data_IF_280071042438
#
_entry.id   IF_280071042438
#
_cell.length_a   1.000
_cell.length_b   1.000
_cell.length_c   1.000
_cell.angle_alpha   90.00
_cell.angle_beta   90.00
_cell.angle_gamma   90.00
#
_symmetry.space_group_name_H-M   'P 1'
#
loop_
_entity.id
_entity.type
_entity.pdbx_description
1 polymer ?
#
# COMPACT_ATOMS: atom_id res chain seq x y z
N UNK A 1 -3.13 -1.78 -38.82
CA UNK A 1 -2.84 -1.59 -37.84
C UNK A 1 -2.31 -0.51 -36.58
N UNK A 2 -3.47 -0.40 -36.12
CA UNK A 2 -3.50 0.43 -34.82
C UNK A 2 -2.23 1.04 -34.60
N UNK A 3 -1.80 2.02 -34.76
CA UNK A 3 -1.01 2.80 -34.60
C UNK A 3 -1.18 3.64 -33.02
N UNK A 4 -0.56 3.17 -32.28
CA UNK A 4 -0.74 4.68 -31.12
C UNK A 4 0.25 5.40 -30.92
N UNK A 5 -0.86 6.48 -31.06
CA UNK A 5 -0.33 8.41 -31.32
C UNK A 5 0.66 8.28 -30.09
N UNK A 6 1.34 9.42 -30.67
CA UNK A 6 3.03 9.79 -29.81
C UNK A 6 2.50 10.12 -28.64
N UNK A 7 1.44 10.48 -28.20
CA UNK A 7 0.54 11.49 -27.28
C UNK A 7 0.21 10.09 -26.67
N UNK A 8 -0.43 9.72 -26.98
CA UNK A 8 -1.17 7.52 -26.13
C UNK A 8 0.06 7.25 -26.11
N UNK A 9 1.32 7.12 -26.50
CA UNK A 9 1.80 6.13 -25.83
C UNK A 9 2.69 7.16 -24.91
N UNK A 10 3.19 8.03 -24.99
CA UNK A 10 3.67 9.39 -23.59
C UNK A 10 2.98 9.00 -22.49
N UNK A 11 1.73 9.29 -22.43
CA UNK A 11 0.95 9.23 -21.28
C UNK A 11 0.84 7.53 -20.77
N UNK A 12 0.82 6.03 -21.63
CA UNK A 12 0.41 4.95 -21.07
C UNK A 12 2.32 4.17 -20.93
N UNK A 13 3.25 5.40 -21.34
CA UNK A 13 4.71 4.37 -21.12
C UNK A 13 4.78 4.16 -19.83
N UNK A 14 4.78 4.82 -18.62
CA UNK A 14 4.82 4.79 -17.46
C UNK A 14 4.35 3.83 -16.67
N UNK A 15 3.22 3.25 -17.26
CA UNK A 15 2.30 2.62 -16.54
C UNK A 15 2.82 0.83 -17.41
N UNK A 16 3.16 1.07 -18.18
CA UNK A 16 3.29 -0.54 -19.11
C UNK A 16 4.53 -0.94 -18.70
N UNK A 17 4.56 -2.34 -18.17
CA UNK A 17 5.97 -2.72 -17.59
C UNK A 17 6.18 -3.99 -18.61
N UNK A 18 7.42 -3.90 -19.49
CA UNK A 18 7.71 -4.96 -19.87
C UNK A 18 8.73 -6.43 -19.39
N UNK A 19 8.69 -6.83 -18.70
CA UNK A 19 9.79 -8.20 -18.08
C UNK A 19 9.88 -8.83 -19.11
N UNK A 20 11.37 -8.83 -18.92
CA UNK A 20 12.41 -9.16 -19.89
C UNK A 20 12.79 -8.30 -20.70
N UNK A 21 12.09 -7.10 -20.77
CA UNK A 21 12.33 -6.32 -22.18
C UNK A 21 13.90 -6.11 -22.57
N UNK A 22 14.49 -5.39 -24.01
CA UNK A 22 16.03 -5.27 -24.16
C UNK A 22 16.39 -4.48 -23.49
N UNK A 23 15.53 -3.37 -22.84
CA UNK A 23 16.24 -1.87 -22.18
C UNK A 23 15.84 -2.49 -20.87
N UNK A 24 16.67 -1.90 -19.88
CA UNK A 24 16.41 -2.10 -18.47
C UNK A 24 15.85 -1.33 -17.51
N UNK A 25 15.61 -0.32 -18.60
CA UNK A 25 14.99 0.89 -18.07
C UNK A 25 13.41 0.73 -18.22
N UNK A 26 13.37 0.11 -19.37
CA UNK A 26 11.71 -0.71 -19.54
C UNK A 26 10.42 -1.54 -18.51
N UNK A 27 11.99 -1.97 -17.30
CA UNK A 27 11.07 -2.25 -15.92
C UNK A 27 10.92 -1.69 -15.07
N UNK A 28 11.09 -0.12 -14.92
CA UNK A 28 11.38 0.33 -14.33
C UNK A 28 10.07 1.49 -14.44
N UNK A 29 9.43 2.02 -13.40
CA UNK A 29 8.09 3.39 -13.42
C UNK A 29 9.12 4.47 -14.05
N UNK A 30 10.26 4.57 -14.51
CA UNK A 30 10.93 5.74 -15.49
C UNK A 30 10.00 5.94 -16.26
N UNK A 31 9.93 7.31 -16.60
CA UNK A 31 9.00 7.60 -17.90
C UNK A 31 10.11 7.67 -18.89
N UNK A 32 9.91 7.43 -20.30
CA UNK A 32 10.77 7.44 -21.37
C UNK A 32 11.42 9.26 -21.78
N UNK A 33 10.75 9.73 -20.91
CA UNK A 33 11.32 11.73 -21.15
C UNK A 33 12.43 11.57 -20.10
N UNK A 34 12.35 10.66 -19.22
CA UNK A 34 13.19 10.57 -17.85
C UNK A 34 14.53 9.90 -18.57
N UNK A 35 14.39 9.05 -19.43
CA UNK A 35 15.69 8.11 -19.62
C UNK A 35 16.99 8.68 -19.49
N UNK A 36 17.01 9.62 -20.32
CA UNK A 36 18.52 10.61 -20.50
C UNK A 36 19.00 10.90 -19.51
N UNK A 37 18.41 11.51 -18.42
CA UNK A 37 18.18 12.22 -16.65
C UNK A 37 18.82 10.52 -16.39
N UNK A 38 18.23 9.53 -15.91
CA UNK A 38 18.56 8.05 -15.67
C UNK A 38 19.49 7.49 -15.98
N UNK A 39 20.12 7.92 -17.36
CA UNK A 39 21.18 7.63 -17.77
C UNK A 39 22.34 8.08 -17.07
N UNK A 40 22.40 9.14 -17.21
CA UNK A 40 23.54 10.43 -16.84
C UNK A 40 23.17 10.47 -15.88
N UNK A 41 22.51 9.76 -14.53
CA UNK A 41 22.81 9.86 -12.98
C UNK A 41 23.48 8.10 -12.84
N UNK A 42 22.98 7.29 -13.39
CA UNK A 42 23.67 6.04 -13.40
C UNK A 42 25.27 6.13 -13.97
N UNK A 43 25.53 7.18 -14.86
CA UNK A 43 27.49 6.73 -15.41
C UNK A 43 27.62 7.76 -13.96
N UNK A 44 27.08 8.93 -13.74
CA UNK A 44 27.55 9.74 -12.38
C UNK A 44 27.78 9.03 -11.01
N UNK A 45 26.96 8.16 -10.97
CA UNK A 45 27.25 7.24 -9.35
C UNK A 45 27.75 5.73 -9.89
N UNK A 46 28.43 5.95 -11.27
CA UNK A 46 29.25 4.57 -11.64
C UNK A 46 28.71 3.10 -11.79
N UNK A 47 27.32 3.35 -11.95
CA UNK A 47 26.72 2.25 -12.15
C UNK A 47 26.31 1.87 -13.77
N UNK A 48 26.59 0.67 -14.40
CA UNK A 48 25.91 -0.01 -15.43
C UNK A 48 24.16 0.16 -16.05
N UNK A 49 23.54 0.62 -17.19
CA UNK A 49 22.26 0.42 -17.39
C UNK A 49 21.90 -1.37 -16.84
N UNK A 50 22.93 -2.06 -16.46
CA UNK A 50 22.27 -3.58 -16.92
C UNK A 50 22.33 -3.99 -15.09
N UNK A 51 22.86 -2.75 -14.24
CA UNK A 51 22.67 -3.50 -12.82
C UNK A 51 21.25 -2.97 -12.27
N UNK A 52 20.44 -2.27 -13.46
CA UNK A 52 19.25 -1.39 -12.86
C UNK A 52 18.36 -3.07 -12.89
N UNK A 53 18.68 -3.91 -13.51
CA UNK A 53 17.66 -4.67 -13.76
C UNK A 53 17.51 -5.69 -12.56
N UNK A 54 18.53 -5.71 -11.74
CA UNK A 54 18.55 -6.36 -10.30
C UNK A 54 17.87 -5.68 -8.90
N UNK A 55 18.18 -4.09 -9.47
CA UNK A 55 18.21 -2.64 -8.32
C UNK A 55 19.43 -2.68 -8.20
N UNK A 56 19.54 -0.90 -7.53
CA UNK A 56 20.47 -0.71 -7.41
C UNK A 56 20.51 -0.15 -5.65
N UNK A 57 20.48 -0.41 -4.83
CA UNK A 57 20.16 -0.02 -3.01
C UNK A 57 21.11 1.06 -2.93
N UNK A 58 21.84 0.90 -3.32
CA UNK A 58 23.29 1.81 -3.26
C UNK A 58 23.29 3.28 -4.05
N UNK A 59 22.43 3.42 -4.69
CA UNK A 59 22.03 4.63 -5.57
C UNK A 59 21.23 5.90 -4.86
N UNK A 60 20.58 5.48 -3.98
CA UNK A 60 20.23 6.35 -3.12
C UNK A 60 21.50 7.08 -2.06
N UNK A 61 22.38 5.96 -1.80
CA UNK A 61 23.57 6.74 -0.60
C UNK A 61 24.67 7.81 -2.02
N UNK A 62 24.73 7.06 -2.90
CA UNK A 62 25.59 7.79 -4.31
C UNK A 62 25.11 9.11 -4.32
N UNK A 63 23.73 9.26 -4.21
CA UNK A 63 23.18 10.56 -5.18
C UNK A 63 23.11 11.69 -3.55
N UNK A 64 23.01 10.89 -1.93
CA UNK A 64 23.09 11.59 -0.98
C UNK A 64 24.40 12.34 -1.03
N UNK A 65 25.84 11.43 -1.19
CA UNK A 65 26.96 11.75 -1.18
C UNK A 65 27.43 12.77 -2.03
N UNK A 66 26.85 12.85 -3.39
CA UNK A 66 27.17 13.94 -4.23
C UNK A 66 26.47 15.27 -4.44
N UNK A 67 24.99 14.89 -3.59
CA UNK A 67 24.15 16.02 -3.45
C UNK A 67 23.14 16.03 -4.33
N UNK A 68 21.77 16.30 -3.53
CA UNK A 68 20.56 15.77 -4.45
C UNK A 68 20.41 17.33 -5.43
N UNK A 69 20.65 18.80 -4.94
CA UNK A 69 20.86 19.55 -5.57
C UNK A 69 21.51 19.66 -6.82
N UNK A 70 22.89 19.55 -6.67
CA UNK A 70 23.58 19.14 -7.62
C UNK A 70 23.39 18.61 -9.13
N UNK A 71 23.01 17.73 -8.82
CA UNK A 71 22.59 16.72 -9.48
C UNK A 71 21.14 17.06 -10.19
N UNK A 72 20.50 17.66 -9.92
CA UNK A 72 19.19 18.16 -10.27
C UNK A 72 19.17 19.20 -10.96
N UNK A 73 20.60 20.12 -10.40
CA UNK A 73 20.97 21.52 -11.45
C UNK A 73 21.98 20.62 -13.18
N UNK A 74 22.25 19.93 -12.90
CA UNK A 74 23.26 19.39 -13.75
C UNK A 74 22.56 18.28 -14.65
N UNK A 75 21.58 17.30 -13.93
CA UNK A 75 20.23 16.90 -15.06
C UNK A 75 19.37 17.88 -15.92
N UNK A 76 19.01 18.86 -15.01
CA UNK A 76 18.10 20.09 -15.44
C UNK A 76 16.76 18.90 -15.01
N UNK A 77 16.65 18.21 -14.07
CA UNK A 77 15.56 17.86 -13.73
C UNK A 77 15.26 18.07 -12.25
N UNK A 78 13.73 18.73 -11.94
CA UNK A 78 13.55 19.12 -10.30
C UNK A 78 14.42 17.48 -8.98
N UNK A 79 14.21 18.44 -8.01
CA UNK A 79 15.04 17.15 -7.08
C UNK A 79 13.55 16.05 -6.75
N UNK A 80 12.69 16.32 -7.11
CA UNK A 80 11.62 15.44 -6.59
C UNK A 80 11.66 14.62 -7.36
N UNK A 81 11.67 14.71 -9.21
CA UNK A 81 11.76 13.78 -9.93
C UNK A 81 12.98 12.84 -10.13
N UNK A 82 14.67 13.35 -9.31
CA UNK A 82 15.59 13.01 -9.32
C UNK A 82 15.68 11.97 -8.42
N UNK A 83 14.69 12.51 -6.95
CA UNK A 83 14.67 11.21 -5.99
C UNK A 83 13.55 10.47 -6.44
N UNK A 84 12.61 10.24 -7.28
CA UNK A 84 11.68 9.36 -7.88
C UNK A 84 12.57 8.37 -8.34
N UNK A 85 13.53 8.94 -9.26
CA UNK A 85 14.21 8.49 -10.48
C UNK A 85 15.01 7.16 -9.50
N UNK A 86 16.04 7.88 -8.90
CA UNK A 86 17.34 7.23 -7.59
C UNK A 86 15.69 5.82 -6.47
N UNK A 87 14.87 6.48 -6.50
CA UNK A 87 14.06 5.37 -6.09
C UNK A 87 13.68 4.33 -6.87
N UNK A 88 13.04 4.58 -8.05
CA UNK A 88 13.02 3.12 -8.78
C UNK A 88 14.08 2.87 -9.01
N UNK A 89 15.56 2.72 -9.35
CA UNK A 89 16.58 2.38 -9.95
C UNK A 89 16.85 2.06 -8.72
N UNK A 90 16.76 2.11 -7.51
CA UNK A 90 17.00 1.22 -6.26
C UNK A 90 16.35 -0.03 -6.22
N UNK A 91 15.05 -0.07 -6.54
CA UNK A 91 14.33 -0.99 -6.52
C UNK A 91 13.70 -0.89 -7.76
N UNK A 92 13.46 -0.98 -8.80
CA UNK A 92 12.72 -1.45 -10.01
C UNK A 92 11.44 -2.05 -9.80
N UNK A 93 10.23 -1.71 -9.94
CA UNK A 93 8.86 -2.29 -10.47
C UNK A 93 8.33 -2.32 -8.91
N UNK A 94 8.86 -1.35 -7.94
CA UNK A 94 8.03 -1.25 -6.58
C UNK A 94 6.90 -1.28 -6.97
N UNK A 95 6.24 -1.91 -6.19
CA UNK A 95 4.40 -2.20 -5.85
C UNK A 95 4.42 -0.97 -4.98
N UNK A 96 3.85 -0.07 -5.50
CA UNK A 96 2.43 0.63 -3.99
C UNK A 96 1.86 -0.11 -3.03
N UNK A 97 0.91 -0.95 -3.83
CA UNK A 97 0.56 -2.25 -2.55
C UNK A 97 1.51 -2.54 -1.64
N UNK A 98 2.70 -2.95 -2.07
CA UNK A 98 3.75 -3.77 -0.99
C UNK A 98 4.11 -2.90 0.27
N UNK A 99 3.50 -1.56 0.09
CA UNK A 99 3.42 -0.25 1.31
C UNK A 99 2.31 -0.21 2.06
N UNK A 100 1.22 -0.51 1.46
CA UNK A 100 -0.21 -0.42 2.45
C UNK A 100 -0.25 -1.53 3.22
N UNK A 101 -0.07 -1.33 4.60
CA UNK A 101 -0.51 -2.71 5.75
C UNK A 101 -1.43 -3.76 4.63
N UNK A 102 -0.59 -4.67 4.90
CA UNK A 102 -1.56 -6.02 4.51
C UNK A 102 -3.22 -5.64 4.59
N UNK A 103 -3.75 -6.06 3.47
CA UNK A 103 -5.52 -6.04 3.67
C UNK A 103 -5.52 -6.91 4.90
N UNK A 104 -6.24 -6.86 6.17
CA UNK A 104 -6.33 -6.95 7.61
C UNK A 104 -7.76 -8.10 6.71
N UNK A 105 -7.01 -9.42 5.88
CA UNK A 105 -7.98 -10.36 5.46
C UNK A 105 -8.14 -10.87 7.16
N UNK A 106 -8.78 -10.56 8.01
CA UNK A 106 -8.94 -11.60 9.11
C UNK A 106 -9.71 -13.14 8.28
N UNK A 107 -8.53 -13.75 7.47
CA UNK A 107 -8.64 -14.98 7.34
C UNK A 107 -9.45 -16.16 8.20
N UNK A 108 -9.61 -15.75 10.27
CA UNK A 108 -9.00 -16.63 10.48
C UNK A 108 -10.65 -17.46 11.03
N UNK A 109 -11.45 -16.63 10.97
CA UNK A 109 -12.83 -16.66 11.58
C UNK A 109 -14.03 -16.80 10.07
N UNK A 110 -14.05 -17.63 9.29
CA UNK A 110 -14.76 -18.37 8.68
C UNK A 110 -15.71 -18.81 9.23
N UNK A 111 -15.08 -20.07 10.39
CA UNK A 111 -16.16 -20.95 11.06
C UNK A 111 -16.22 -20.71 12.72
N UNK A 112 -17.24 -20.76 12.84
CA UNK A 112 -17.58 -21.05 14.44
C UNK A 112 -16.76 -21.54 15.13
N UNK A 113 -16.43 -22.78 14.38
CA UNK A 113 -15.52 -23.93 15.34
C UNK A 113 -13.66 -23.56 15.51
N UNK A 114 -13.85 -22.17 14.66
CA UNK A 114 -12.21 -21.54 15.14
C UNK A 114 -12.22 -20.73 16.62
N UNK A 115 -13.87 -20.06 16.64
CA UNK A 115 -14.00 -19.35 18.20
C UNK A 115 -13.56 -20.11 19.73
N UNK A 116 -12.61 -19.33 20.02
CA UNK A 116 -12.14 -19.44 21.08
C UNK A 116 -12.47 -18.52 22.33
N UNK A 117 -12.66 -19.25 23.71
CA UNK A 117 -13.26 -18.25 25.02
C UNK A 117 -11.99 -17.15 25.21
N UNK A 118 -12.17 -16.02 24.93
CA UNK A 118 -10.81 -15.18 25.50
C UNK A 118 -10.66 -14.17 23.48
N UNK A 119 -10.79 -14.58 22.89
CA UNK A 119 -10.56 -14.47 21.39
C UNK A 119 -10.81 -13.10 21.51
N UNK A 120 -10.29 -12.04 20.91
CA UNK A 120 -10.91 -10.55 20.79
C UNK A 120 -11.25 -10.38 19.30
N UNK A 121 -12.46 -10.16 18.86
CA UNK A 121 -12.75 -9.82 17.17
C UNK A 121 -13.47 -8.32 17.03
N UNK A 122 -12.76 -8.02 16.20
CA UNK A 122 -13.21 -6.88 15.69
C UNK A 122 -14.84 -7.25 15.10
N UNK A 123 -16.24 -6.66 15.16
CA UNK A 123 -17.23 -7.29 14.99
C UNK A 123 -17.95 -5.59 14.24
N UNK A 124 -19.20 -5.72 13.63
CA UNK A 124 -20.14 -4.88 13.17
C UNK A 124 -21.36 -5.09 13.76
N UNK A 125 -21.68 -3.65 14.64
CA UNK A 125 -23.13 -3.97 14.69
C UNK A 125 -24.31 -3.87 14.01
N UNK A 126 -25.00 -5.26 13.51
CA UNK A 126 -25.75 -5.04 12.53
C UNK A 126 -27.26 -5.18 13.45
N UNK A 127 -27.44 -4.90 14.33
CA UNK A 127 -28.84 -4.42 15.24
C UNK A 127 -28.76 -4.09 16.94
N UNK A 128 -29.23 -3.26 17.70
CA UNK A 128 -29.53 -2.49 18.57
C UNK A 128 -31.21 -2.90 19.32
N UNK A 129 -31.11 -3.28 20.31
CA UNK A 129 -32.75 -3.42 20.89
C UNK A 129 -31.98 -2.97 22.55
N UNK A 130 -33.36 -3.37 23.43
CA UNK A 130 -33.60 -2.19 24.74
C UNK A 130 -32.41 -3.29 25.72
N UNK A 131 -32.27 -4.42 25.29
CA UNK A 131 -31.56 -5.22 26.74
C UNK A 131 -30.31 -5.55 25.87
N UNK A 132 -29.86 -5.24 24.77
CA UNK A 132 -28.40 -5.96 23.98
C UNK A 132 -27.81 -5.56 22.41
N UNK A 133 -27.03 -5.65 22.06
CA UNK A 133 -26.49 -5.47 20.55
C UNK A 133 -26.16 -6.84 20.07
N UNK A 134 -26.93 -6.63 18.49
CA UNK A 134 -26.46 -7.85 17.97
C UNK A 134 -24.70 -7.23 17.02
N UNK A 135 -23.55 -8.29 17.21
CA UNK A 135 -22.28 -7.78 16.40
C UNK A 135 -22.21 -9.11 15.65
N UNK A 136 -21.82 -8.63 14.12
CA UNK A 136 -21.52 -9.92 13.28
C UNK A 136 -19.94 -9.63 13.45
N UNK A 137 -19.43 -10.71 13.65
CA UNK A 137 -18.09 -10.83 13.79
C UNK A 137 -17.34 -11.58 12.81
N UNK A 138 -18.33 -12.42 11.68
CA UNK A 138 -18.25 -12.64 9.91
C UNK A 138 -18.66 -14.09 10.37
N UNK A 139 -19.22 -15.31 11.01
CA UNK A 139 -18.99 -16.41 11.63
C UNK A 139 -20.50 -16.93 11.27
N UNK A 140 -21.38 -16.11 10.01
CA UNK A 140 -22.49 -16.49 9.48
C UNK A 140 -23.80 -16.46 10.60
N UNK A 141 -23.23 -15.77 11.47
CA UNK A 141 -23.84 -16.06 13.41
C UNK A 141 -23.63 -14.83 14.09
N UNK A 142 -24.54 -14.27 14.30
CA UNK A 142 -24.31 -12.80 15.12
C UNK A 142 -24.11 -13.31 16.73
N UNK A 143 -23.21 -12.44 17.07
CA UNK A 143 -23.24 -12.60 18.26
C UNK A 143 -23.98 -11.49 19.33
N UNK A 144 -24.45 -12.05 20.55
CA UNK A 144 -25.54 -10.88 21.48
C UNK A 144 -24.59 -10.40 22.29
N UNK A 145 -24.44 -9.02 22.63
CA UNK A 145 -23.89 -8.36 24.01
C UNK A 145 -24.96 -8.01 24.46
N UNK A 146 -24.95 -8.55 25.94
CA UNK A 146 -25.94 -7.69 26.65
C UNK A 146 -25.52 -6.95 27.43
N UNK A 147 -26.50 -5.65 27.66
CA UNK A 147 -26.23 -4.60 28.07
C UNK A 147 -25.17 -3.71 29.29
N UNK A 148 -25.26 -5.17 29.73
CA UNK A 148 -24.03 -5.18 31.09
C UNK A 148 -22.74 -5.22 30.84
N UNK A 149 -22.61 -5.79 29.55
CA UNK A 149 -20.99 -6.31 29.06
C UNK A 149 -20.60 -5.00 27.97
N UNK A 150 -21.66 -3.99 27.64
CA UNK A 150 -21.07 -3.04 26.49
C UNK A 150 -20.32 -2.20 27.46
N UNK A 151 -20.54 -1.76 28.60
CA UNK A 151 -19.72 -0.65 29.15
C UNK A 151 -19.44 -0.97 30.79
N UNK A 152 -18.79 -0.78 31.51
CA UNK A 152 -18.76 -0.24 33.08
C UNK A 152 -19.63 0.76 33.78
N UNK A 153 -20.08 1.75 33.22
CA UNK A 153 -20.91 2.73 33.31
C UNK A 153 -22.57 2.02 33.33
N UNK A 154 -23.51 2.06 34.34
CA UNK A 154 -24.93 2.22 33.80
C UNK A 154 -25.34 2.49 32.75
N UNK A 155 -25.83 2.46 31.72
CA UNK A 155 -26.35 3.01 30.61
C UNK A 155 -28.00 2.16 30.64
N UNK A 156 -28.35 3.82 30.15
CA UNK A 156 -30.17 2.92 30.13
C UNK A 156 -30.46 2.47 28.43
N UNK A 157 -30.13 2.87 27.84
CA UNK A 157 -30.57 2.51 26.23
C UNK A 157 -28.83 2.16 25.66
N UNK A 158 -28.89 0.92 24.61
CA UNK A 158 -27.41 0.98 24.07
C UNK A 158 -27.34 1.40 22.84
N UNK A 159 -28.27 2.26 22.50
CA UNK A 159 -27.60 3.12 21.16
C UNK A 159 -27.24 4.87 21.62
N UNK A 160 -27.00 5.25 23.25
CA UNK A 160 -25.85 5.94 23.59
C UNK A 160 -25.20 5.69 23.74
N UNK A 161 -24.29 4.12 23.31
CA UNK A 161 -23.00 4.00 23.09
C UNK A 161 -22.18 3.45 21.91
N UNK A 162 -23.35 2.99 21.28
CA UNK A 162 -23.41 1.96 19.84
C UNK A 162 -24.53 2.49 18.88
N UNK A 163 -24.12 2.72 17.71
CA UNK A 163 -25.16 2.36 16.72
C UNK A 163 -24.69 1.27 15.89
N UNK A 164 -25.93 1.31 14.98
CA UNK A 164 -25.88 1.02 13.81
C UNK A 164 -24.88 0.93 12.59
N UNK A 165 -24.06 -0.33 12.41
CA UNK A 165 -22.98 0.00 11.40
C UNK A 165 -21.63 0.26 12.36
N UNK A 166 -21.15 0.62 13.70
CA UNK A 166 -20.24 0.84 14.37
C UNK A 166 -19.59 -0.46 14.07
N UNK A 167 -18.41 -0.43 13.90
CA UNK A 167 -17.16 -1.60 13.99
C UNK A 167 -16.58 -1.65 15.55
N UNK A 168 -16.93 -2.78 16.63
CA UNK A 168 -16.95 -2.79 17.74
C UNK A 168 -16.00 -4.00 18.32
N UNK A 169 -14.73 -3.76 19.24
CA UNK A 169 -14.34 -5.02 19.74
C UNK A 169 -15.03 -5.74 20.51
N UNK A 170 -15.17 -7.10 20.14
CA UNK A 170 -16.03 -8.08 21.13
C UNK A 170 -14.68 -8.56 21.86
N UNK A 171 -15.23 -9.58 22.95
CA UNK A 171 -14.47 -10.57 23.81
C UNK A 171 -15.28 -11.71 23.84
N UNK A 172 -14.93 -12.78 22.57
CA UNK A 172 -15.85 -14.45 23.08
C UNK A 172 -15.22 -14.59 24.26
N UNK A 173 -17.09 -14.61 25.06
CA UNK A 173 -16.59 -15.23 26.44
C UNK A 173 -17.23 -17.16 26.34
#
# INVERSE_FOLDING_TARGET
MSKLGKKAYEQCAGFMRIHGGKYPLDNTSVHPESYKAAEALLEKCGFKLADVSGGIPSIKEQVRAIGVKKLSEELGIGEMTLSDIANELAKPGRDPRDELPPPLLRTDVADINSLKPGMILDGTVRNVIDFGVFVDIGVHQDGLVHISQICDKYIKHPLEVVKVGDIVKVKVL
#
